data_IF_941660947784
#
_entry.id   IF_941660947784
#
_cell.length_a   1.000
_cell.length_b   1.000
_cell.length_c   1.000
_cell.angle_alpha   90.00
_cell.angle_beta   90.00
_cell.angle_gamma   90.00
#
_symmetry.space_group_name_H-M   'P 1'
#
loop_
_entity.id
_entity.type
_entity.pdbx_description
1 polymer ?
#
# COMPACT_ATOMS: atom_id res chain seq x y z
N UNK A 1 -27.08 14.58 3.93
CA UNK A 1 -26.43 14.79 2.57
C UNK A 1 -26.44 15.43 2.08
N UNK A 2 -25.23 15.97 0.83
CA UNK A 2 -25.38 17.49 0.41
C UNK A 2 -24.72 18.67 0.48
N UNK A 3 -24.37 18.62 2.24
CA UNK A 3 -23.78 19.87 2.61
C UNK A 3 -22.33 20.43 1.85
N UNK A 4 -21.76 19.55 0.83
CA UNK A 4 -20.37 20.10 0.17
C UNK A 4 -21.15 20.36 -0.88
N UNK A 5 -22.30 20.86 -1.27
CA UNK A 5 -23.00 20.63 -2.75
C UNK A 5 -22.58 19.80 -3.75
N UNK A 6 -22.05 20.34 -5.53
CA UNK A 6 -22.24 19.28 -6.22
C UNK A 6 -20.75 19.66 -6.83
N UNK A 7 -19.82 18.31 -6.68
CA UNK A 7 -18.60 17.87 -7.12
C UNK A 7 -18.14 17.68 -8.08
N UNK A 8 -17.55 18.86 -9.08
CA UNK A 8 -17.36 18.70 -10.55
C UNK A 8 -15.99 19.41 -10.65
N UNK A 9 -14.79 18.23 -10.48
CA UNK A 9 -13.55 18.63 -10.75
C UNK A 9 -13.64 18.60 -11.91
N UNK A 10 -12.76 19.71 -12.63
CA UNK A 10 -11.97 20.35 -14.42
C UNK A 10 -10.48 19.40 -14.13
N UNK A 11 -9.91 19.51 -13.19
CA UNK A 11 -8.30 19.32 -13.30
C UNK A 11 -8.38 18.17 -11.66
N UNK A 12 -6.93 17.37 -11.98
CA UNK A 12 -6.55 16.90 -10.97
C UNK A 12 -6.69 17.24 -9.41
N UNK A 13 -7.49 16.54 -8.43
CA UNK A 13 -7.83 16.99 -7.01
C UNK A 13 -7.24 16.04 -5.88
N UNK A 14 -6.79 16.91 -5.21
CA UNK A 14 -6.44 16.07 -3.69
C UNK A 14 -7.41 16.93 -3.02
N UNK A 15 -8.73 16.10 -2.39
CA UNK A 15 -9.66 16.78 -1.29
C UNK A 15 -9.22 16.24 -0.08
N UNK A 16 -9.13 17.12 0.67
CA UNK A 16 -8.86 17.21 2.16
C UNK A 16 -9.78 16.50 2.97
N UNK A 17 -9.88 15.25 3.60
CA UNK A 17 -10.72 14.88 4.50
C UNK A 17 -11.12 15.36 5.45
N UNK A 18 -12.77 15.26 5.35
CA UNK A 18 -12.92 16.00 7.05
C UNK A 18 -12.55 14.71 8.42
N UNK A 19 -12.60 15.33 9.55
CA UNK A 19 -12.06 14.22 10.38
C UNK A 19 -12.61 12.61 10.87
N UNK A 20 -13.64 12.41 10.49
CA UNK A 20 -14.65 11.81 10.08
C UNK A 20 -14.73 11.17 9.20
N UNK A 21 -14.09 11.42 8.24
CA UNK A 21 -13.96 10.57 6.52
C UNK A 21 -15.48 10.59 5.44
N UNK A 22 -15.90 11.64 6.28
CA UNK A 22 -17.35 11.60 5.40
C UNK A 22 -17.77 13.09 4.58
N UNK A 23 -17.94 12.69 3.43
CA UNK A 23 -18.36 13.87 2.48
C UNK A 23 -19.38 13.57 2.14
N UNK A 24 -20.17 14.99 1.63
CA UNK A 24 -21.95 15.15 1.66
C UNK A 24 -22.35 16.06 0.07
N UNK A 25 -22.40 15.11 -0.51
CA UNK A 25 -22.36 15.73 -2.04
C UNK A 25 -23.93 15.59 -2.55
N UNK A 26 -24.35 16.82 -3.39
CA UNK A 26 -25.41 17.04 -3.65
C UNK A 26 -25.32 15.83 -5.62
N UNK A 27 -24.52 16.23 -5.93
CA UNK A 27 -24.24 15.49 -7.56
C UNK A 27 -22.50 14.96 -7.19
N UNK A 28 -22.04 14.12 -8.06
CA UNK A 28 -20.61 13.90 -8.52
C UNK A 28 -20.73 13.96 -10.37
N UNK A 29 -19.82 14.54 -10.62
CA UNK A 29 -19.18 14.01 -12.00
C UNK A 29 -17.79 14.63 -12.05
N UNK A 30 -16.96 13.13 -12.18
CA UNK A 30 -15.46 13.60 -12.25
C UNK A 30 -15.38 12.76 -13.52
N UNK A 31 -15.01 14.13 -14.74
CA UNK A 31 -14.59 13.94 -16.23
C UNK A 31 -13.38 12.87 -16.29
N UNK A 32 -13.35 12.26 -17.78
CA UNK A 32 -12.34 11.65 -17.92
C UNK A 32 -11.09 12.30 -18.22
N UNK A 33 -9.75 11.92 -17.68
CA UNK A 33 -8.72 12.46 -17.75
C UNK A 33 -8.33 13.07 -16.00
N UNK A 34 -9.05 13.17 -15.34
CA UNK A 34 -9.12 13.78 -14.19
C UNK A 34 -9.00 12.64 -12.84
N UNK A 35 -8.07 12.87 -11.95
CA UNK A 35 -7.76 12.07 -10.76
C UNK A 35 -8.22 12.67 -9.88
N UNK A 36 -9.32 11.94 -8.89
CA UNK A 36 -9.26 12.72 -7.37
C UNK A 36 -8.63 11.51 -6.48
N UNK A 37 -8.18 11.93 -5.33
CA UNK A 37 -7.14 11.59 -4.68
C UNK A 37 -7.79 12.34 -3.21
N UNK A 38 -6.94 11.80 -2.01
CA UNK A 38 -7.69 12.21 -0.67
C UNK A 38 -6.89 12.34 0.51
N UNK A 39 -6.89 13.46 0.75
CA UNK A 39 -5.74 13.48 2.27
C UNK A 39 -6.26 12.40 3.23
N UNK A 40 -5.28 12.14 3.94
CA UNK A 40 -5.44 11.68 5.12
C UNK A 40 -5.52 12.58 6.41
N UNK A 41 -6.65 12.04 7.03
CA UNK A 41 -6.66 12.99 8.24
C UNK A 41 -6.41 12.34 9.02
N UNK A 42 -5.78 12.73 10.54
CA UNK A 42 -5.40 12.11 11.56
C UNK A 42 -6.02 11.55 11.90
N UNK A 43 -6.70 10.27 11.71
CA UNK A 43 -7.30 9.13 12.02
C UNK A 43 -7.07 7.98 11.47
N UNK A 44 -6.51 8.86 9.98
CA UNK A 44 -6.27 7.93 8.81
C UNK A 44 -8.10 7.40 8.49
N UNK A 45 -9.19 7.83 8.12
CA UNK A 45 -10.25 7.17 8.31
C UNK A 45 -10.55 6.98 6.68
N UNK A 46 -11.53 5.93 6.55
CA UNK A 46 -11.79 5.52 5.39
C UNK A 46 -12.49 6.13 4.69
N UNK A 47 -12.37 6.87 3.35
CA UNK A 47 -13.32 7.64 2.29
C UNK A 47 -14.48 7.02 2.62
N UNK A 48 -16.06 8.51 2.98
CA UNK A 48 -17.16 7.66 2.94
C UNK A 48 -17.73 9.18 2.06
N UNK A 49 -18.13 8.74 0.65
CA UNK A 49 -18.77 9.81 0.14
C UNK A 49 -20.60 9.21 -0.28
N UNK A 50 -21.22 10.01 0.48
CA UNK A 50 -22.98 10.26 0.30
C UNK A 50 -23.28 11.22 -0.72
N UNK A 51 -24.37 10.73 -1.42
CA UNK A 51 -24.50 11.33 -2.80
C UNK A 51 -26.14 11.06 -2.73
N UNK A 52 -26.75 12.58 -2.18
CA UNK A 52 -28.20 12.63 -2.94
C UNK A 52 -28.77 12.46 -3.86
N UNK A 53 -27.65 13.33 -4.80
CA UNK A 53 -28.62 13.09 -6.55
C UNK A 53 -27.61 11.43 -6.92
N UNK A 54 -27.25 11.90 -8.16
CA UNK A 54 -26.30 10.63 -9.40
C UNK A 54 -24.98 11.17 -9.25
N UNK A 55 -24.22 10.21 -9.38
CA UNK A 55 -22.71 10.23 -9.55
C UNK A 55 -22.11 9.71 -10.61
N UNK A 56 -21.79 10.44 -11.40
CA UNK A 56 -20.99 10.14 -12.62
C UNK A 56 -19.26 10.15 -12.13
N UNK A 57 -18.30 8.72 -12.70
CA UNK A 57 -17.25 8.55 -12.01
C UNK A 57 -16.45 8.32 -14.12
N UNK A 58 -15.82 9.14 -14.69
CA UNK A 58 -15.38 8.66 -15.96
C UNK A 58 -13.97 8.75 -15.56
N UNK A 59 -13.69 9.96 -14.83
CA UNK A 59 -12.17 9.90 -14.20
C UNK A 59 -11.73 8.70 -13.29
N UNK A 60 -10.83 8.82 -12.60
CA UNK A 60 -10.03 8.04 -11.40
C UNK A 60 -10.47 8.42 -10.03
N UNK A 61 -10.87 7.59 -9.32
CA UNK A 61 -10.92 7.93 -7.69
C UNK A 61 -9.70 7.09 -7.01
N UNK A 62 -8.65 7.79 -6.60
CA UNK A 62 -7.72 6.71 -6.37
C UNK A 62 -7.78 7.03 -4.60
N UNK A 63 -8.02 5.77 -4.15
CA UNK A 63 -7.39 6.04 -2.29
C UNK A 63 -6.13 4.61 -2.12
N UNK A 64 -5.44 4.29 -3.14
CA UNK A 64 -4.06 3.40 -2.96
C UNK A 64 -3.11 3.72 -2.17
N UNK A 65 -2.94 2.63 -1.57
CA UNK A 65 -1.34 2.71 -0.73
C UNK A 65 -0.10 3.28 -1.82
N UNK A 66 0.42 4.04 -1.31
CA UNK A 66 2.05 4.51 -1.74
C UNK A 66 3.34 3.75 -1.30
N UNK A 67 4.11 3.53 -2.35
CA UNK A 67 5.12 2.99 -2.64
C UNK A 67 6.22 3.64 -1.60
N UNK A 68 7.15 1.93 -1.30
CA UNK A 68 8.49 2.63 -0.57
C UNK A 68 9.42 2.89 -1.05
N UNK A 69 10.20 3.91 -0.67
CA UNK A 69 11.45 4.45 -1.48
C UNK A 69 12.20 3.06 -2.28
N UNK A 70 13.01 3.07 -3.00
CA UNK A 70 13.91 1.88 -3.87
C UNK A 70 15.64 2.62 -2.38
N UNK A 71 15.98 1.25 -2.72
CA UNK A 71 17.50 2.05 -1.50
C UNK A 71 18.58 0.95 -2.32
N UNK A 72 19.41 1.86 -1.87
CA UNK A 72 21.22 1.54 -2.86
C UNK A 72 20.88 2.02 -3.73
N UNK A 73 21.93 1.25 -5.24
CA UNK A 73 21.96 1.75 -6.27
C UNK A 73 20.99 1.48 -7.40
N UNK A 74 19.69 1.11 -6.72
CA UNK A 74 18.14 0.80 -7.22
C UNK A 74 17.82 2.00 -6.79
N UNK A 75 18.04 3.18 -5.95
CA UNK A 75 17.25 4.26 -5.66
C UNK A 75 17.36 5.16 -6.25
N UNK A 76 17.46 7.06 -6.23
CA UNK A 76 17.77 8.04 -6.56
C UNK A 76 18.46 9.18 -6.00
N UNK A 77 19.06 8.12 -4.98
CA UNK A 77 20.33 8.83 -4.78
C UNK A 77 20.27 9.80 -3.41
N UNK A 78 18.62 9.31 -3.01
CA UNK A 78 18.20 10.32 -1.84
C UNK A 78 18.24 9.49 -0.45
N UNK A 79 19.47 9.31 0.09
CA UNK A 79 19.98 8.09 0.95
C UNK A 79 19.25 8.14 2.25
N UNK A 80 18.58 9.77 2.46
CA UNK A 80 17.25 10.14 3.21
C UNK A 80 16.46 9.46 3.99
N UNK A 81 15.42 8.88 2.53
CA UNK A 81 14.30 7.99 2.43
C UNK A 81 14.12 6.46 2.08
N UNK A 82 15.90 6.40 2.38
CA UNK A 82 16.20 5.29 2.38
C UNK A 82 15.31 4.55 3.44
N UNK A 83 14.76 2.82 3.12
CA UNK A 83 13.88 2.15 4.18
C UNK A 83 12.74 3.16 4.54
N UNK A 84 12.16 4.15 4.13
CA UNK A 84 10.77 4.66 4.63
C UNK A 84 10.26 3.80 4.04
N UNK A 85 8.90 3.40 4.74
CA UNK A 85 8.07 2.39 4.51
C UNK A 85 6.61 3.32 3.20
N UNK A 86 6.40 3.07 2.52
CA UNK A 86 4.92 3.15 1.78
C UNK A 86 3.68 3.59 2.97
N UNK A 87 3.22 4.74 2.44
CA UNK A 87 1.97 5.02 3.14
C UNK A 87 0.60 4.57 2.76
N UNK A 88 0.15 4.11 3.63
CA UNK A 88 -1.32 3.51 3.53
C UNK A 88 -2.41 4.29 2.78
N UNK A 89 -2.99 3.65 2.36
CA UNK A 89 -4.24 5.01 1.71
C UNK A 89 -5.29 5.26 2.62
N UNK A 90 -5.93 6.60 2.10
CA UNK A 90 -6.74 6.18 3.83
C UNK A 90 -7.70 5.64 4.08
N UNK A 91 -7.81 5.06 5.40
CA UNK A 91 -8.09 3.97 5.72
C UNK A 91 -7.60 2.93 5.73
N UNK A 92 -6.31 2.41 5.01
CA UNK A 92 -5.46 1.51 4.89
C UNK A 92 -4.40 1.70 6.22
N UNK A 93 -3.26 0.67 6.03
CA UNK A 93 -1.80 1.10 7.19
C UNK A 93 -1.06 1.36 6.11
N UNK A 94 -0.12 2.11 7.24
CA UNK A 94 1.32 2.13 6.84
C UNK A 94 2.17 0.73 6.63
N UNK A 95 2.77 0.60 5.51
CA UNK A 95 4.32 -0.49 5.80
C UNK A 95 5.71 -0.41 6.85
N UNK A 96 6.41 -1.59 6.76
CA UNK A 96 6.95 -1.72 7.64
C UNK A 96 8.16 -0.63 7.18
N UNK A 97 8.97 -0.14 7.93
CA UNK A 97 10.57 0.28 7.65
C UNK A 97 11.57 -0.84 7.37
N UNK A 98 12.58 0.14 6.09
CA UNK A 98 13.51 -0.92 6.23
C UNK A 98 14.81 -0.24 7.50
N UNK A 99 15.15 -2.07 7.84
CA UNK A 99 16.28 -1.93 8.75
C UNK A 99 17.40 -1.13 8.45
N UNK A 100 18.36 -0.09 9.13
CA UNK A 100 19.39 0.55 8.92
C UNK A 100 20.46 -0.49 8.16
N UNK A 101 21.46 0.78 7.78
CA UNK A 101 22.50 -0.43 7.47
C UNK A 101 23.32 -0.33 8.42
N UNK A 102 24.58 -1.46 8.35
CA UNK A 102 25.10 -1.67 9.15
C UNK A 102 26.33 -3.11 9.58
N UNK A 103 27.22 -3.37 10.26
CA UNK A 103 27.70 -4.46 10.05
C UNK A 103 26.81 -5.46 11.14
N UNK A 104 25.60 -4.97 11.60
CA UNK A 104 24.95 -6.16 12.93
C UNK A 104 23.50 -5.79 12.72
N UNK A 105 22.52 -7.21 12.04
CA UNK A 105 21.39 -7.58 12.52
C UNK A 105 20.20 -6.56 12.52
N UNK A 106 20.33 -5.37 11.52
CA UNK A 106 18.84 -4.22 11.54
C UNK A 106 17.85 -5.22 11.13
N UNK A 107 16.74 -5.80 11.66
CA UNK A 107 15.78 -5.85 10.93
C UNK A 107 15.15 -4.97 10.53
N UNK A 108 13.68 -5.37 9.83
CA UNK A 108 12.99 -3.99 9.03
C UNK A 108 11.83 -4.18 10.53
N UNK A 109 10.97 -3.28 10.26
CA UNK A 109 9.72 -3.16 11.24
C UNK A 109 8.75 -4.06 10.36
N UNK A 110 7.62 -4.08 11.47
CA UNK A 110 6.65 -4.77 10.74
C UNK A 110 5.81 -4.31 9.89
N UNK A 111 5.04 -4.44 9.17
CA UNK A 111 4.07 -3.50 8.30
C UNK A 111 2.71 -3.35 9.46
N UNK A 112 2.24 -2.38 9.63
CA UNK A 112 0.97 -2.18 10.29
C UNK A 112 -0.18 -2.33 9.79
N UNK A 113 -1.17 -2.42 11.09
CA UNK A 113 -2.78 -3.34 10.42
C UNK A 113 -3.33 -4.46 10.79
N UNK A 114 -4.36 -5.13 10.65
CA UNK A 114 -4.96 -6.12 11.43
C UNK A 114 -4.16 -7.70 10.57
N UNK A 115 -3.64 -6.96 9.32
CA UNK A 115 -2.61 -8.14 8.57
C UNK A 115 -1.68 -7.75 8.68
N UNK A 116 -0.83 -6.94 9.31
CA UNK A 116 0.25 -6.11 8.57
C UNK A 116 1.61 -7.49 8.41
N UNK A 117 2.37 -7.11 7.30
CA UNK A 117 3.04 -7.86 7.00
C UNK A 117 4.43 -8.37 7.64
N UNK A 118 5.20 -9.48 8.15
CA UNK A 118 6.18 -9.92 9.27
C UNK A 118 7.16 -8.62 8.82
N UNK A 119 7.97 -8.28 10.10
CA UNK A 119 9.38 -8.29 9.66
C UNK A 119 10.40 -8.86 8.75
N UNK A 120 11.29 -8.67 8.05
CA UNK A 120 12.56 -9.69 8.09
C UNK A 120 12.93 -10.20 9.44
N UNK A 121 13.42 -11.36 9.61
CA UNK A 121 13.56 -12.32 10.54
C UNK A 121 14.99 -12.33 10.88
N UNK A 122 16.05 -12.12 9.93
CA UNK A 122 17.76 -12.00 9.87
C UNK A 122 18.20 -11.71 8.86
N UNK A 123 19.56 -11.15 9.28
CA UNK A 123 20.42 -10.71 8.15
C UNK A 123 21.58 -12.35 8.06
N UNK A 124 21.98 -12.50 6.96
CA UNK A 124 22.83 -13.58 6.76
C UNK A 124 24.24 -13.04 6.84
N UNK A 125 25.36 -13.62 7.78
CA UNK A 125 26.38 -13.34 7.03
C UNK A 125 27.20 -14.50 6.81
N UNK A 126 27.77 -14.33 5.68
CA UNK A 126 28.37 -15.22 4.92
C UNK A 126 29.82 -15.37 4.37
N UNK A 127 30.86 -15.34 4.41
CA UNK A 127 32.60 -15.26 4.24
C UNK A 127 32.45 -13.67 4.15
N UNK A 128 31.66 -12.98 5.36
CA UNK A 128 31.99 -11.35 5.71
C UNK A 128 31.44 -10.81 4.95
N UNK A 129 30.22 -10.57 4.03
CA UNK A 129 29.22 -10.07 3.47
C UNK A 129 28.04 -10.38 4.06
N UNK A 130 27.45 -9.73 4.72
CA UNK A 130 25.89 -9.69 4.92
C UNK A 130 24.60 -9.12 3.52
N UNK A 131 23.64 -10.19 3.69
CA UNK A 131 22.55 -10.90 3.02
C UNK A 131 21.52 -10.36 3.48
N UNK A 132 21.27 -8.78 3.58
CA UNK A 132 19.41 -8.58 4.21
C UNK A 132 18.12 -9.48 3.67
N UNK A 133 17.77 -10.44 4.24
CA UNK A 133 16.44 -11.11 4.36
C UNK A 133 15.11 -9.88 4.01
N UNK A 134 13.92 -10.54 2.68
CA UNK A 134 12.88 -9.53 2.60
C UNK A 134 11.92 -9.70 3.77
N UNK A 135 11.18 -8.79 3.66
CA UNK A 135 9.81 -9.19 4.64
C UNK A 135 8.77 -9.26 3.78
N UNK A 136 7.86 -9.37 4.86
CA UNK A 136 6.50 -9.87 4.43
C UNK A 136 5.38 -9.05 3.79
N UNK A 137 4.20 -9.93 3.38
CA UNK A 137 3.35 -8.97 2.68
C UNK A 137 2.13 -8.88 2.82
N UNK A 138 1.73 -7.49 3.15
CA UNK A 138 0.51 -7.09 4.00
C UNK A 138 -1.14 -8.00 3.12
N UNK A 139 -1.91 -8.66 4.37
CA UNK A 139 -2.92 -9.45 4.19
C UNK A 139 -3.89 -7.87 3.60
N UNK A 140 -5.51 -8.95 2.93
CA UNK A 140 -6.54 -8.51 3.01
C UNK A 140 -6.92 -9.22 2.11
N UNK A 141 -8.32 -9.91 2.60
CA UNK A 141 -9.09 -11.02 2.14
C UNK A 141 -9.15 -12.20 2.21
N UNK A 142 -7.42 -12.25 1.51
CA UNK A 142 -6.16 -12.79 1.45
C UNK A 142 -4.93 -12.87 2.32
N UNK A 143 -4.28 -13.98 2.22
CA UNK A 143 -3.05 -13.80 3.14
C UNK A 143 -1.86 -13.54 2.38
N UNK A 144 -1.18 -12.58 2.55
CA UNK A 144 -0.42 -11.60 2.19
C UNK A 144 0.49 -12.71 1.65
N UNK A 145 1.74 -12.39 0.91
CA UNK A 145 3.04 -13.24 0.49
C UNK A 145 4.09 -13.36 1.18
N UNK A 146 4.26 -14.48 1.68
CA UNK A 146 5.81 -14.83 2.38
C UNK A 146 7.18 -13.83 1.86
N UNK A 147 7.54 -13.60 2.31
CA UNK A 147 9.41 -12.66 1.72
C UNK A 147 9.96 -13.70 1.09
N UNK A 148 10.47 -13.12 0.22
CA UNK A 148 11.41 -13.29 -0.96
C UNK A 148 12.35 -13.49 -1.17
N UNK A 149 13.24 -14.58 -1.28
CA UNK A 149 14.89 -14.67 -1.66
C UNK A 149 15.55 -14.52 -2.18
N UNK A 150 17.14 -14.36 -1.66
CA UNK A 150 18.18 -13.90 -2.79
C UNK A 150 18.63 -15.27 -3.31
N UNK A 151 18.86 -15.86 -4.68
CA UNK A 151 19.17 -16.83 -4.98
C UNK A 151 20.69 -17.06 -4.49
N UNK A 152 20.93 -17.97 -4.56
CA UNK A 152 22.21 -19.18 -4.93
C UNK A 152 23.51 -19.03 -4.30
N UNK A 153 23.96 -18.80 -2.94
CA UNK A 153 24.26 -19.25 -2.15
C UNK A 153 24.59 -19.58 -0.82
N UNK A 154 24.57 -21.04 -0.78
CA UNK A 154 24.57 -21.66 0.42
C UNK A 154 24.99 -21.05 1.47
N UNK A 155 24.08 -21.21 2.68
CA UNK A 155 24.29 -20.31 4.17
C UNK A 155 23.17 -19.14 4.14
N UNK A 156 22.35 -18.69 2.84
CA UNK A 156 21.53 -17.41 3.07
C UNK A 156 20.04 -18.00 3.15
N UNK A 157 19.26 -17.00 4.18
CA UNK A 157 17.98 -17.20 4.36
C UNK A 157 17.29 -18.35 3.52
N UNK A 158 17.25 -19.76 4.21
CA UNK A 158 17.21 -20.98 3.23
C UNK A 158 16.37 -21.88 3.32
N UNK A 159 16.07 -21.22 4.81
CA UNK A 159 14.53 -22.22 4.94
C UNK A 159 13.47 -21.36 5.32
N UNK A 160 12.17 -21.80 5.13
CA UNK A 160 11.19 -21.52 5.41
C UNK A 160 10.91 -21.10 6.63
N UNK A 161 11.77 -21.29 7.80
CA UNK A 161 11.74 -20.66 9.08
C UNK A 161 12.78 -19.09 9.37
N UNK A 162 12.61 -18.62 8.18
CA UNK A 162 13.59 -17.36 7.54
C UNK A 162 13.08 -16.77 7.02
N UNK A 163 12.27 -16.65 6.75
CA UNK A 163 11.08 -15.54 5.57
C UNK A 163 10.14 -15.13 6.20
N UNK A 164 10.24 -13.92 6.12
CA UNK A 164 8.94 -13.19 6.86
C UNK A 164 7.60 -13.69 6.58
N UNK A 165 6.80 -14.26 7.47
CA UNK A 165 5.70 -14.59 7.14
C UNK A 165 4.75 -13.58 6.35
N UNK A 166 3.90 -13.70 5.14
CA UNK A 166 2.68 -12.97 5.16
C UNK A 166 1.28 -12.50 6.40
N UNK A 167 0.97 -11.09 6.58
CA UNK A 167 0.35 -10.83 7.48
C UNK A 167 -1.26 -11.34 7.14
N UNK A 168 -1.70 -12.19 7.56
CA UNK A 168 -3.35 -12.54 8.22
C UNK A 168 -4.19 -12.16 7.21
N UNK A 169 -4.71 -12.77 6.76
CA UNK A 169 -6.47 -12.41 5.50
C UNK A 169 -7.24 -11.73 6.38
N UNK A 170 -7.71 -10.79 6.46
CA UNK A 170 -8.60 -9.73 7.64
C UNK A 170 -9.67 -9.18 6.21
N UNK A 171 -11.24 -8.44 6.53
CA UNK A 171 -11.29 -7.92 6.10
C UNK A 171 -12.61 -8.69 5.37
N UNK A 172 -13.73 -8.13 5.54
CA UNK A 172 -14.84 -8.99 4.67
C UNK A 172 -16.08 -7.90 4.39
N UNK A 173 -16.64 -8.22 3.58
CA UNK A 173 -17.93 -7.36 3.04
C UNK A 173 -18.85 -6.89 4.23
N UNK A 174 -18.93 -7.48 5.29
CA UNK A 174 -20.02 -7.34 6.26
C UNK A 174 -18.95 -6.09 7.02
N UNK A 175 -17.90 -5.97 7.05
CA UNK A 175 -17.62 -5.10 8.27
C UNK A 175 -17.96 -3.96 7.98
N UNK A 176 -18.19 -3.50 9.88
CA UNK A 176 -18.88 -2.10 9.56
C UNK A 176 -17.90 -1.97 11.15
N UNK A 177 -16.83 -0.68 11.43
CA UNK A 177 -16.71 0.33 9.80
C UNK A 177 -15.77 -0.49 8.69
N UNK A 178 -15.52 -0.21 7.52
CA UNK A 178 -14.85 -0.35 6.35
C UNK A 178 -13.08 0.00 6.71
N UNK A 179 -12.85 -0.99 6.75
CA UNK A 179 -11.12 -1.05 6.77
C UNK A 179 -10.11 -1.23 5.54
N UNK A 180 -8.98 -0.47 5.70
CA UNK A 180 -8.54 -0.52 4.53
C UNK A 180 -7.83 -1.28 4.59
N UNK A 181 -6.06 -2.02 3.80
CA UNK A 181 -5.73 -3.05 3.62
C UNK A 181 -4.21 -2.79 4.66
N UNK A 182 -3.90 -3.77 4.51
CA UNK A 182 -2.51 -3.96 5.66
C UNK A 182 -1.38 -3.40 4.85
N UNK A 183 -0.24 -2.72 5.76
CA UNK A 183 1.17 -2.71 4.93
C UNK A 183 1.77 -3.77 5.07
N UNK A 184 2.78 -4.07 3.86
CA UNK A 184 4.10 -4.79 3.96
C UNK A 184 5.12 -4.72 5.25
N UNK A 185 5.92 -5.93 5.27
CA UNK A 185 6.73 -5.43 6.05
C UNK A 185 7.81 -5.26 5.65
N UNK A 186 9.01 -4.53 6.00
CA UNK A 186 10.27 -4.00 5.69
C UNK A 186 11.41 -5.00 5.91
N UNK A 187 12.30 -4.90 5.43
CA UNK A 187 13.54 -5.70 5.21
C UNK A 187 14.34 -5.42 5.59
N UNK A 188 15.53 -6.38 5.63
CA UNK A 188 16.61 -6.13 6.76
C UNK A 188 17.45 -5.32 5.87
N UNK A 189 18.59 -4.52 6.92
CA UNK A 189 19.56 -3.59 6.41
C UNK A 189 20.92 -4.66 5.93
N UNK A 190 21.33 -3.56 5.09
CA UNK A 190 22.80 -4.90 4.81
C UNK A 190 24.26 -3.67 5.20
N UNK A 191 25.31 -3.76 4.95
CA UNK A 191 26.79 -3.76 5.81
C UNK A 191 27.07 -1.98 4.92
N UNK A 192 26.35 -1.75 4.13
CA UNK A 192 26.51 -0.32 3.33
C UNK A 192 24.76 0.43 2.68
N UNK A 193 23.92 -0.35 3.13
CA UNK A 193 22.45 -0.08 2.42
C UNK A 193 21.35 -0.50 3.17
N UNK A 194 20.38 0.45 3.65
CA UNK A 194 19.57 0.13 4.25
C UNK A 194 18.70 -0.94 3.51
N UNK A 195 18.08 -1.60 3.94
CA UNK A 195 16.49 -2.60 3.65
C UNK A 195 15.58 -1.79 3.31
N UNK A 196 14.97 -1.84 1.97
CA UNK A 196 13.68 -1.29 1.51
C UNK A 196 12.63 -1.31 2.64
N UNK A 197 11.74 -0.44 2.42
CA UNK A 197 10.16 -0.69 3.70
C UNK A 197 9.24 -1.19 2.58
N UNK A 198 8.23 -1.77 3.53
CA UNK A 198 7.17 -2.53 2.99
C UNK A 198 6.16 -1.12 2.53
N UNK A 199 5.68 -1.79 1.37
CA UNK A 199 4.58 -0.78 0.72
C UNK A 199 3.21 -0.60 1.84
N UNK A 200 2.42 0.50 1.20
CA UNK A 200 1.37 0.51 2.12
C UNK A 200 0.16 0.38 1.65
N UNK A 201 -0.71 -0.20 2.74
CA UNK A 201 -1.82 -1.20 2.21
C UNK A 201 -2.68 0.01 2.05
N UNK A 202 -3.42 -0.56 0.74
CA UNK A 202 -4.87 0.22 -0.36
C UNK A 202 -5.55 0.80 0.86
N UNK A 203 -6.33 1.94 0.33
CA UNK A 203 -7.76 2.87 1.18
C UNK A 203 -8.76 2.08 1.13
N UNK A 204 -9.81 2.74 1.99
CA UNK A 204 -11.06 2.16 2.02
C UNK A 204 -11.99 3.15 1.44
N UNK A 205 -12.47 2.83 0.57
CA UNK A 205 -14.06 3.84 0.09
C UNK A 205 -15.56 3.28 -0.43
N UNK A 206 -16.06 3.86 0.68
CA UNK A 206 -17.62 3.73 0.61
C UNK A 206 -18.66 5.22 -0.56
N UNK A 207 -19.22 4.56 -1.62
CA UNK A 207 -19.74 5.18 -2.12
C UNK A 207 -21.58 5.11 -1.85
N UNK A 208 -21.98 6.11 -1.29
CA UNK A 208 -23.58 5.70 -1.17
C UNK A 208 -24.03 6.91 -2.55
N UNK A 209 -24.89 6.34 -3.36
CA UNK A 209 -26.04 7.12 -4.42
C UNK A 209 -27.43 6.69 -3.98
N UNK A 210 -27.78 7.95 -3.97
CA UNK A 210 -29.90 7.75 -3.97
C UNK A 210 -30.06 8.02 -5.65
N UNK A 211 -29.38 8.17 -6.29
CA UNK A 211 -29.66 7.84 -7.76
C UNK A 211 -29.22 6.70 -8.13
N UNK A 212 -28.62 7.02 -9.59
CA UNK A 212 -27.53 6.44 -10.20
C UNK A 212 -26.29 6.64 -10.00
N UNK A 213 -25.29 5.92 -9.68
CA UNK A 213 -24.01 5.35 -9.53
C UNK A 213 -23.26 5.17 -11.06
N UNK A 214 -22.70 6.11 -11.86
CA UNK A 214 -22.22 5.34 -13.27
C UNK A 214 -20.36 5.48 -13.07
N UNK A 215 -19.72 4.79 -13.01
CA UNK A 215 -18.67 4.13 -13.06
C UNK A 215 -18.01 3.68 -14.62
N UNK A 216 -17.19 4.49 -15.56
CA UNK A 216 -16.98 4.29 -16.90
C UNK A 216 -15.60 4.08 -16.37
N UNK A 217 -15.01 5.19 -15.79
CA UNK A 217 -13.40 5.48 -15.16
C UNK A 217 -12.58 4.13 -14.41
N UNK A 218 -12.34 4.55 -13.06
CA UNK A 218 -12.05 3.35 -12.48
C UNK A 218 -12.45 4.24 -10.79
N UNK A 219 -11.90 3.03 -10.01
CA UNK A 219 -11.63 3.52 -8.86
C UNK A 219 -10.95 2.44 -8.48
N UNK A 220 -9.67 3.06 -7.45
CA UNK A 220 -8.45 1.97 -7.19
C UNK A 220 -8.62 2.30 -5.66
N UNK A 221 -7.87 1.27 -5.09
CA UNK A 221 -7.95 1.44 -3.75
C UNK A 221 -6.34 -0.31 -3.65
N UNK A 222 -5.56 -0.16 -4.30
CA UNK A 222 -4.41 -0.62 -4.57
C UNK A 222 -3.49 -0.95 -3.07
N UNK A 223 -2.44 -1.85 -2.75
CA UNK A 223 -1.56 -1.57 -2.42
C UNK A 223 -0.86 -1.09 -2.66
N UNK A 224 0.27 -0.49 -2.53
CA UNK A 224 1.45 0.35 -2.89
C UNK A 224 3.01 -1.02 -2.83
N UNK A 225 3.65 -1.00 -3.50
CA UNK A 225 4.74 -1.47 -3.58
C UNK A 225 5.93 -1.53 -2.86
N UNK A 226 7.02 -2.83 -2.36
CA UNK A 226 7.69 -2.33 -2.31
C UNK A 226 8.79 -1.80 -3.11
N UNK A 227 10.35 -0.80 -2.50
CA UNK A 227 11.21 -0.23 -2.84
C UNK A 227 12.10 -1.47 -3.08
N UNK A 228 12.60 -1.24 -4.47
CA UNK A 228 13.75 -2.41 -5.13
C UNK A 228 15.20 -1.94 -4.09
N UNK A 229 15.93 -2.84 -4.70
CA UNK A 229 17.22 -3.32 -3.29
C UNK A 229 18.04 -3.14 -4.69
N UNK A 230 19.12 -2.61 -4.41
CA UNK A 230 20.70 -3.10 -5.32
C UNK A 230 22.09 -2.96 -4.92
N UNK A 231 23.07 -3.24 -5.12
CA UNK A 231 24.32 -2.77 -4.93
C UNK A 231 25.05 -3.58 -3.89
N UNK A 232 26.15 -3.69 -3.79
CA UNK A 232 27.16 -3.79 -3.25
C UNK A 232 27.07 -3.39 -1.43
N UNK A 233 26.68 -4.96 -0.87
CA UNK A 233 26.49 -4.69 0.50
C UNK A 233 24.47 -4.21 1.02
N UNK A 234 23.82 -4.26 0.01
CA UNK A 234 21.95 -3.90 -0.02
C UNK A 234 21.49 -4.97 0.94
N UNK A 235 20.66 -3.93 1.36
CA UNK A 235 19.62 -4.65 2.23
C UNK A 235 19.19 -5.24 1.88
N UNK A 236 17.56 -6.19 2.57
CA UNK A 236 16.77 -7.12 1.39
C UNK A 236 15.69 -5.95 0.62
N UNK A 237 14.92 -6.49 -0.38
CA UNK A 237 13.78 -5.88 -0.27
C UNK A 237 12.51 -6.25 0.18
N UNK A 238 11.53 -4.99 0.94
CA UNK A 238 9.96 -5.09 1.42
C UNK A 238 9.35 -6.35 0.18
N UNK A 239 8.19 -6.00 1.09
CA UNK A 239 6.84 -6.33 0.31
C UNK A 239 5.88 -5.26 0.11
N UNK A 240 4.89 -5.66 -0.74
CA UNK A 240 3.65 -4.98 -1.07
C UNK A 240 2.71 -4.79 0.33
N UNK A 241 2.32 -4.27 0.23
CA UNK A 241 0.73 -3.91 1.21
C UNK A 241 -0.44 -4.95 0.50
N UNK A 242 -1.42 -5.06 1.48
CA UNK A 242 -2.98 -5.59 1.04
C UNK A 242 -3.21 -4.54 0.00
N UNK A 243 -4.31 -5.36 -0.64
CA UNK A 243 -5.30 -4.03 -1.67
C UNK A 243 -6.15 -3.66 -0.32
N UNK A 244 -6.76 -2.58 -1.11
CA UNK A 244 -8.13 -1.96 -0.20
C UNK A 244 -9.79 -2.78 0.28
N UNK A 245 -10.64 -1.58 0.30
CA UNK A 245 -11.76 -1.92 0.38
C UNK A 245 -12.76 -1.16 -0.84
N UNK A 246 -13.41 -1.56 -1.63
CA UNK A 246 -14.05 -0.44 -2.20
C UNK A 246 -16.19 -0.86 -2.49
N UNK A 247 -16.84 -0.02 -1.37
CA UNK A 247 -18.15 -0.19 -1.41
C UNK A 247 -19.07 0.70 -2.35
N UNK A 248 -19.90 0.05 -2.97
CA UNK A 248 -20.79 1.00 -3.61
C UNK A 248 -22.27 0.87 -3.27
N UNK A 249 -23.16 1.58 -3.28
CA UNK A 249 -24.35 1.40 -2.74
C UNK A 249 -25.20 2.59 -3.95
N UNK A 250 -26.27 1.89 -3.97
CA UNK A 250 -26.82 3.21 -5.03
C UNK A 250 -28.28 2.28 -5.51
N UNK A 251 -29.40 3.17 -6.00
CA UNK A 251 -30.53 3.14 -6.40
C UNK A 251 -30.53 1.91 -7.83
N UNK A 252 -28.99 2.65 -8.55
CA UNK A 252 -28.69 1.87 -9.73
C UNK A 252 -27.21 2.11 -10.41
N UNK A 253 -26.80 0.71 -10.29
CA UNK A 253 -25.27 0.77 -10.80
C UNK A 253 -24.63 0.45 -11.96
N UNK A 254 -24.46 1.69 -12.41
CA UNK A 254 -24.21 1.24 -14.07
C UNK A 254 -22.99 1.83 -14.87
N UNK A 255 -22.25 1.39 -15.95
CA UNK A 255 -20.82 1.84 -16.23
C UNK A 255 -20.11 0.67 -16.66
N UNK A 256 -18.97 0.31 -17.14
CA UNK A 256 -18.33 -0.12 -17.37
C UNK A 256 -17.06 -0.03 -17.22
N UNK A 257 -16.68 0.49 -16.45
CA UNK A 257 -15.18 0.93 -15.55
C UNK A 257 -14.83 -0.03 -14.85
N UNK A 258 -13.42 0.06 -14.51
CA UNK A 258 -12.62 -0.97 -13.51
C UNK A 258 -13.07 -0.43 -11.74
N UNK A 259 -12.64 -1.28 -11.15
CA UNK A 259 -13.22 -1.86 -9.83
C UNK A 259 -11.62 -2.54 -9.75
N UNK A 260 -10.80 -1.67 -8.59
CA UNK A 260 -8.97 -2.21 -8.37
C UNK A 260 -8.77 -2.41 -6.97
N UNK A 261 -8.80 -3.72 -6.41
CA UNK A 261 -8.11 -3.58 -4.94
C UNK A 261 -7.13 -4.45 -4.23
N UNK A 262 -6.42 -4.93 -5.69
CA UNK A 262 -5.30 -5.70 -5.98
C UNK A 262 -4.11 -5.29 -4.59
N UNK A 263 -3.34 -6.12 -3.97
CA UNK A 263 -1.81 -6.03 -3.69
C UNK A 263 -1.01 -5.57 -4.31
N UNK A 264 -0.03 -4.96 -3.39
CA UNK A 264 1.20 -4.54 -4.03
C UNK A 264 2.33 -5.61 -4.27
N UNK A 265 2.72 -5.60 -5.09
CA UNK A 265 4.24 -6.29 -5.66
C UNK A 265 5.23 -6.25 -4.26
N UNK A 266 5.87 -7.26 -4.34
CA UNK A 266 7.09 -7.00 -3.51
C UNK A 266 8.05 -6.61 -4.55
N UNK A 267 9.17 -6.06 -4.54
CA UNK A 267 10.42 -5.57 -5.05
C UNK A 267 11.49 -7.18 -5.27
N UNK A 268 12.10 -7.23 -6.71
CA UNK A 268 13.46 -7.83 -6.85
C UNK A 268 14.57 -7.14 -6.31
N UNK A 269 15.76 -7.76 -5.79
CA UNK A 269 16.71 -7.35 -5.67
C UNK A 269 17.15 -7.23 -7.18
N UNK A 270 18.36 -6.64 -7.56
CA UNK A 270 19.11 -6.67 -8.71
C UNK A 270 20.54 -6.95 -8.36
N UNK A 271 21.03 -7.76 -9.29
CA UNK A 271 22.78 -7.84 -9.06
C UNK A 271 23.42 -6.67 -9.63
N UNK A 272 24.33 -6.21 -8.89
CA UNK A 272 25.68 -5.68 -10.13
C UNK A 272 26.74 -6.45 -9.66
N UNK A 273 27.42 -7.52 -10.59
CA UNK A 273 28.67 -7.97 -11.21
C UNK A 273 29.67 -7.15 -10.81
#
# INVERSE_FOLDING_TARGET
>A
TGADGAFNPTVDRLVTLPDDGVLNYTSINIPAGVTVRFQRNTLNTPVQIRVSGNATIDGVIDVSGGDSAAVGTAGDGVIADDGIPGSGGPGGFDGGRGGAPGASGFVGGQGIGPGGGFPSQWQVVSAGVSFGCGGGGGGFAIDGGLGRYWGGVSGTCNTVTQTAGGGRAYGNERLLPLIGGSGGGGAAGGQTFAGSGGGGGGGAILIAASGTLTINGAIRANGGRAGASAGTGTGGAGRGGGGGAIRLIASTLAGNGALSAIGGIGATNEPVW
#
